data_IF_178518707957
#
_entry.id   IF_178518707957
#
_cell.length_a   1.000
_cell.length_b   1.000
_cell.length_c   1.000
_cell.angle_alpha   90.00
_cell.angle_beta   90.00
_cell.angle_gamma   90.00
#
_symmetry.space_group_name_H-M   'P 1'
#
loop_
_entity.id
_entity.type
_entity.pdbx_description
1 polymer ?
#
# COMPACT_ATOMS: atom_id res chain seq x y z
N UNK A 1 5.10 -23.35 -12.81
CA UNK A 1 5.21 -21.93 -12.00
C UNK A 1 4.68 -22.02 -11.11
N UNK A 2 6.45 -21.11 -9.74
CA UNK A 2 6.24 -21.36 -8.89
C UNK A 2 5.16 -20.08 -8.38
N UNK A 3 4.36 -20.75 -7.63
CA UNK A 3 3.53 -19.77 -7.07
C UNK A 3 4.19 -18.76 -5.72
N UNK A 4 4.23 -17.45 -6.29
CA UNK A 4 4.96 -16.60 -5.43
C UNK A 4 4.11 -16.45 -4.24
N UNK A 5 4.80 -16.41 -3.35
CA UNK A 5 3.65 -16.86 -1.82
C UNK A 5 3.41 -15.51 -1.89
N UNK A 6 2.06 -15.04 -1.56
CA UNK A 6 1.56 -13.68 -1.10
C UNK A 6 1.15 -13.74 -0.20
N UNK A 7 1.41 -12.45 0.69
CA UNK A 7 0.75 -12.01 2.24
C UNK A 7 -0.58 -11.45 2.18
N UNK A 8 -1.24 -11.59 2.95
CA UNK A 8 -2.69 -10.45 3.33
C UNK A 8 -2.49 -10.30 4.66
N UNK A 9 -2.31 -8.71 4.32
CA UNK A 9 -2.42 -8.04 5.67
C UNK A 9 -3.51 -7.21 6.12
N UNK A 10 -4.14 -6.54 6.33
CA UNK A 10 -5.01 -6.01 7.36
C UNK A 10 -4.50 -5.08 8.25
N UNK A 11 -4.86 -3.56 7.87
CA UNK A 11 -4.88 -2.43 8.84
C UNK A 11 -6.09 -1.32 9.09
N UNK A 12 -5.99 -1.00 10.19
CA UNK A 12 -6.88 0.18 10.40
C UNK A 12 -6.85 1.21 10.05
N UNK A 13 -7.14 2.57 9.96
CA UNK A 13 -6.82 3.66 9.57
C UNK A 13 -5.06 4.36 9.96
N UNK A 14 -5.28 4.02 11.32
CA UNK A 14 -3.83 4.34 12.05
C UNK A 14 -2.55 3.78 11.56
N UNK A 15 -2.52 2.42 11.64
CA UNK A 15 -1.57 1.58 10.91
C UNK A 15 -1.35 1.73 9.68
N UNK A 16 -2.45 2.23 8.55
CA UNK A 16 -2.31 2.27 6.98
C UNK A 16 -1.49 3.57 7.29
N UNK A 17 -1.95 4.20 7.88
CA UNK A 17 -1.09 5.82 7.91
C UNK A 17 0.46 6.00 8.48
N UNK A 18 0.52 4.89 9.80
CA UNK A 18 2.29 4.16 9.51
C UNK A 18 2.95 3.54 8.72
N UNK A 19 2.31 2.78 7.86
CA UNK A 19 2.46 2.13 7.08
C UNK A 19 2.95 2.99 5.52
N UNK A 20 1.94 3.97 5.21
CA UNK A 20 2.57 4.89 3.90
C UNK A 20 4.12 5.86 4.75
N UNK A 21 3.98 6.18 5.72
CA UNK A 21 4.89 7.06 6.65
C UNK A 21 6.34 6.33 6.28
N UNK A 22 6.07 4.97 7.33
CA UNK A 22 7.83 4.65 7.10
C UNK A 22 8.32 3.94 5.88
N UNK A 23 7.36 3.49 4.68
CA UNK A 23 7.36 3.18 3.28
C UNK A 23 8.42 4.68 2.69
N UNK A 24 8.09 5.62 3.10
CA UNK A 24 7.81 7.11 2.28
C UNK A 24 9.25 7.62 3.14
N UNK A 25 9.56 7.47 3.83
CA UNK A 25 11.04 7.55 4.60
C UNK A 25 11.81 6.94 4.33
N UNK A 26 11.78 5.02 4.07
CA UNK A 26 13.04 4.07 3.43
C UNK A 26 12.88 4.37 2.07
N UNK A 27 11.36 4.84 1.43
CA UNK A 27 12.14 5.23 0.17
C UNK A 27 13.04 6.28 -0.26
N UNK A 28 13.06 7.39 0.41
CA UNK A 28 13.89 9.04 1.00
C UNK A 28 15.18 8.69 1.66
N UNK A 29 15.67 7.25 2.19
CA UNK A 29 17.07 7.09 3.06
C UNK A 29 17.40 6.09 0.98
N UNK A 30 16.98 5.29 0.57
CA UNK A 30 17.46 4.30 -0.63
C UNK A 30 18.09 5.81 -1.11
N UNK A 31 16.84 6.71 -1.60
CA UNK A 31 17.49 7.50 -2.77
C UNK A 31 18.89 8.57 -2.51
N UNK A 32 18.64 8.98 -1.00
CA UNK A 32 19.82 9.50 -0.14
C UNK A 32 21.00 8.80 -0.36
N UNK A 33 20.80 7.22 -0.19
CA UNK A 33 22.02 6.40 -0.24
C UNK A 33 22.65 6.24 -1.92
N UNK A 34 21.46 6.62 -2.93
CA UNK A 34 22.14 6.85 -4.28
C UNK A 34 21.37 5.10 -4.97
N UNK A 35 20.71 4.29 -3.82
CA UNK A 35 20.35 2.87 -4.36
C UNK A 35 18.69 3.26 -4.71
N UNK A 36 18.76 1.67 -5.75
CA UNK A 36 17.20 1.85 -6.36
C UNK A 36 15.74 1.84 -5.53
N UNK A 37 14.92 2.36 -5.55
CA UNK A 37 14.05 2.45 -4.49
C UNK A 37 12.69 1.65 -4.91
N UNK A 38 13.23 0.97 -6.12
CA UNK A 38 11.69 0.65 -7.27
C UNK A 38 10.84 -0.19 -6.14
N UNK A 39 11.35 -1.62 -5.54
CA UNK A 39 10.46 -2.18 -4.61
C UNK A 39 10.07 -1.55 -3.36
N UNK A 40 10.37 -0.71 -3.08
CA UNK A 40 9.94 -0.10 -2.26
C UNK A 40 8.60 0.89 -2.12
N UNK A 41 8.61 1.60 -3.61
CA UNK A 41 7.88 2.40 -4.28
C UNK A 41 6.69 1.38 -4.83
N UNK A 42 6.78 0.21 -5.33
CA UNK A 42 5.88 -0.71 -5.27
C UNK A 42 4.90 -1.15 -4.63
N UNK A 43 5.77 -1.45 -3.27
CA UNK A 43 5.11 -1.22 -1.75
C UNK A 43 3.88 -0.51 -1.59
N UNK A 44 4.77 0.67 -1.72
CA UNK A 44 3.85 1.91 -1.30
C UNK A 44 2.85 2.17 -2.30
N UNK A 45 3.03 2.08 -3.49
CA UNK A 45 1.90 2.27 -4.18
C UNK A 45 0.39 1.54 -4.15
N UNK A 46 0.99 -0.06 -3.88
CA UNK A 46 -0.08 -1.06 -3.43
C UNK A 46 -0.43 -0.70 -1.90
N UNK A 47 -0.11 0.14 -1.43
CA UNK A 47 -0.60 0.08 0.31
C UNK A 47 -1.88 1.81 0.00
N UNK A 48 -1.06 2.79 -0.83
CA UNK A 48 -1.91 3.55 -0.76
C UNK A 48 -3.32 3.45 -1.61
N UNK A 49 -2.84 2.30 -2.29
CA UNK A 49 -4.15 2.22 -3.51
C UNK A 49 -4.78 1.04 -2.65
N UNK A 50 -4.45 0.29 -1.27
CA UNK A 50 -5.61 -0.65 -1.46
C UNK A 50 -7.28 -0.39 -0.74
N UNK A 51 -7.80 -0.67 -0.94
CA UNK A 51 -8.83 -0.51 -1.23
C UNK A 51 -9.75 -0.43 0.81
N UNK A 52 -10.11 0.97 0.94
CA UNK A 52 -10.79 1.36 2.27
C UNK A 52 -11.97 0.61 2.45
N UNK A 53 -12.27 0.02 3.27
CA UNK A 53 -14.11 -0.52 3.90
C UNK A 53 -14.95 0.65 3.65
N UNK A 54 -14.58 2.09 3.56
CA UNK A 54 -15.31 3.30 2.88
C UNK A 54 -15.87 3.10 1.44
N UNK A 55 -14.44 2.89 0.56
CA UNK A 55 -14.48 3.09 -0.57
C UNK A 55 -15.26 1.61 -1.30
N UNK A 56 -15.23 0.58 -0.77
CA UNK A 56 -16.07 -0.81 -0.96
C UNK A 56 -17.34 -0.56 -0.18
N UNK A 57 -17.76 0.84 0.52
CA UNK A 57 -19.20 0.43 0.50
C UNK A 57 -19.96 1.92 -0.26
N UNK A 58 -19.23 2.68 -1.00
CA UNK A 58 -19.41 3.77 -1.77
C UNK A 58 -20.02 3.09 -2.94
N UNK A 59 -18.42 2.42 -3.85
CA UNK A 59 -19.13 1.81 -4.48
C UNK A 59 -20.04 0.77 -4.89
N UNK A 60 -20.12 -0.36 -3.91
CA UNK A 60 -21.84 -1.58 -3.94
C UNK A 60 -22.95 -0.12 -4.08
N UNK A 61 -22.98 0.91 -3.54
CA UNK A 61 -24.44 1.79 -3.37
C UNK A 61 -24.55 2.13 -4.90
N UNK A 62 -23.46 2.68 -5.76
CA UNK A 62 -23.46 3.31 -7.44
C UNK A 62 -23.57 1.94 -8.06
N UNK A 63 -23.14 0.92 -8.04
CA UNK A 63 -23.74 -0.84 -8.44
C UNK A 63 -24.85 -1.33 -8.42
N UNK A 64 -25.70 -0.63 -7.42
CA UNK A 64 -27.05 -1.09 -7.01
C UNK A 64 -27.85 -0.05 -7.52
N UNK A 65 -27.40 1.17 -8.15
CA UNK A 65 -28.42 2.63 -8.70
C UNK A 65 -28.30 2.08 -11.02
#
# INVERSE_FOLDING_TARGET
MERQEKVVLTLDRYEHGIMIRALNELRNDLLEEQRDPGPVEDVLLKTIDAPSQKDRKAKRRDEAR
#
